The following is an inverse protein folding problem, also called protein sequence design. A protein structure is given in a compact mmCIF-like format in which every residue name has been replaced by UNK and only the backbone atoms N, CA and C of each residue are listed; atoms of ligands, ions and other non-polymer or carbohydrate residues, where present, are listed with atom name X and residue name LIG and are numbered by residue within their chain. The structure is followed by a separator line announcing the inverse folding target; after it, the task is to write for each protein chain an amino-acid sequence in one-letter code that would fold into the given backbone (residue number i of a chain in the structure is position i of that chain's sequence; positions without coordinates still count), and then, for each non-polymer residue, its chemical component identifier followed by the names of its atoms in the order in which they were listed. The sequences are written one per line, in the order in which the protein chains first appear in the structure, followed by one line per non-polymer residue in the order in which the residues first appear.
data_IF_387179509009
#
_entry.id   IF_387179509009
#
_cell.length_a   1.000
_cell.length_b   1.000
_cell.length_c   1.000
_cell.angle_alpha   90.00
_cell.angle_beta   90.00
_cell.angle_gamma   90.00
#
_symmetry.space_group_name_H-M   'P 1'
#
loop_
_entity.id
_entity.type
_entity.pdbx_description
1 polymer ?
#
# COMPACT_ATOMS: atom_id res chain seq x y z
N UNK A 1 4.15 19.47 -12.15
CA UNK A 1 3.67 18.18 -11.34
C UNK A 1 2.08 18.25 -11.52
N UNK A 2 1.24 17.26 -11.31
CA UNK A 2 -0.06 17.05 -11.76
C UNK A 2 -0.49 17.39 -10.42
N UNK A 3 -1.86 17.89 -10.55
CA UNK A 3 -2.90 18.38 -8.85
C UNK A 3 -3.36 17.37 -8.21
N UNK A 4 -3.33 16.03 -8.93
CA UNK A 4 -3.60 14.78 -8.35
C UNK A 4 -2.35 14.39 -7.49
N UNK A 5 -1.06 14.49 -7.46
CA UNK A 5 0.15 14.69 -6.88
C UNK A 5 0.33 15.83 -5.64
N UNK A 6 0.34 17.21 -5.79
CA UNK A 6 -0.19 18.07 -5.02
C UNK A 6 -0.77 17.84 -3.48
N UNK A 7 -1.82 16.97 -4.39
CA UNK A 7 -2.98 16.85 -3.50
C UNK A 7 -2.93 15.04 -2.04
N UNK A 8 -1.95 14.48 -2.98
CA UNK A 8 -1.32 13.02 -2.02
C UNK A 8 -0.16 13.73 -1.85
N UNK A 9 0.81 14.70 -2.07
CA UNK A 9 1.75 14.46 -0.60
C UNK A 9 0.87 15.64 0.50
N UNK A 10 0.63 16.31 0.40
CA UNK A 10 -0.36 17.31 1.52
C UNK A 10 -1.10 16.31 2.19
N UNK A 11 -1.74 15.15 1.66
CA UNK A 11 -2.40 14.29 2.59
C UNK A 11 -1.59 13.32 3.40
N UNK A 12 0.06 13.20 2.84
CA UNK A 12 0.50 12.01 2.97
C UNK A 12 1.33 12.96 4.48
N UNK A 13 1.57 14.15 3.94
CA UNK A 13 2.45 14.82 4.99
C UNK A 13 1.47 15.45 6.98
N UNK A 14 0.27 15.49 6.43
CA UNK A 14 -0.69 15.60 7.25
C UNK A 14 -1.08 14.63 8.31
N UNK A 15 -1.17 13.03 7.70
CA UNK A 15 -1.72 11.84 8.10
C UNK A 15 -0.82 11.51 9.69
N UNK A 16 0.15 11.93 10.26
CA UNK A 16 1.01 11.36 11.11
C UNK A 16 1.60 10.57 10.77
N UNK A 17 1.83 9.64 9.59
CA UNK A 17 2.33 8.71 9.12
C UNK A 17 3.53 8.44 9.21
N UNK A 18 4.16 7.59 9.46
CA UNK A 18 5.63 7.54 8.89
C UNK A 18 6.25 6.89 8.44
N UNK A 19 7.23 7.16 7.44
CA UNK A 19 7.69 6.45 6.12
C UNK A 19 8.48 5.55 6.32
N UNK A 20 9.46 4.58 6.30
CA UNK A 20 11.08 4.77 6.44
C UNK A 20 11.23 3.01 5.84
N UNK A 21 12.29 2.62 5.77
CA UNK A 21 12.93 1.08 5.68
C UNK A 21 11.94 -0.07 5.51
N UNK A 22 10.82 0.27 7.01
CA UNK A 22 9.63 -1.03 7.38
C UNK A 22 8.23 -0.79 6.07
N UNK A 23 8.32 0.71 5.49
CA UNK A 23 7.24 1.42 4.62
C UNK A 23 6.53 2.29 5.57
N UNK A 24 5.54 2.54 5.29
CA UNK A 24 4.65 3.54 6.24
C UNK A 24 4.17 2.61 7.33
N UNK A 25 3.70 3.31 8.25
CA UNK A 25 3.42 2.91 9.81
C UNK A 25 3.26 3.69 10.68
N UNK A 26 2.35 3.30 10.84
CA UNK A 26 1.24 4.30 12.19
C UNK A 26 0.05 3.44 12.96
N UNK A 27 -0.64 4.86 13.78
CA UNK A 27 -2.23 4.45 14.50
C UNK A 27 -2.89 3.69 13.32
N UNK A 28 -3.98 3.01 13.16
CA UNK A 28 -4.87 2.46 12.64
C UNK A 28 -6.18 3.69 12.62
N UNK A 29 -6.24 4.43 13.52
CA UNK A 29 -7.26 5.69 13.68
C UNK A 29 -6.41 6.62 11.91
N UNK A 30 -5.14 6.98 11.85
CA UNK A 30 -4.35 7.58 10.64
C UNK A 30 -4.55 7.10 9.58
N UNK A 31 -4.71 5.47 9.21
CA UNK A 31 -4.86 4.92 8.17
C UNK A 31 -6.04 4.95 7.97
N UNK A 32 -6.77 6.37 7.22
CA UNK A 32 -7.95 6.65 6.44
C UNK A 32 -8.04 6.01 5.08
N UNK A 33 -8.75 5.63 4.37
CA UNK A 33 -9.09 5.26 3.33
C UNK A 33 -8.34 6.67 2.18
N UNK A 34 -8.64 7.83 2.76
CA UNK A 34 -7.28 8.54 1.76
C UNK A 34 -6.27 8.61 2.05
N UNK A 35 -5.71 8.00 3.50
CA UNK A 35 -4.12 7.77 3.53
C UNK A 35 -3.72 6.61 2.96
N UNK A 36 -4.62 5.60 2.73
CA UNK A 36 -3.93 4.27 2.26
C UNK A 36 -3.86 4.58 0.36
N UNK A 37 -4.81 4.79 0.34
CA UNK A 37 -5.21 5.70 -1.28
C UNK A 37 -3.59 6.89 -1.85
N UNK A 38 -3.30 7.52 -0.60
CA UNK A 38 -2.07 8.64 -1.37
C UNK A 38 -1.35 7.92 -1.33
N UNK A 39 -0.67 7.20 -0.25
CA UNK A 39 0.41 6.13 -0.44
C UNK A 39 0.97 5.35 -1.70
N UNK A 40 -0.59 4.22 -2.05
CA UNK A 40 -0.57 3.84 -3.24
C UNK A 40 -0.65 4.42 -4.65
N UNK A 41 -0.91 6.04 -4.59
CA UNK A 41 -0.87 6.79 -5.36
C UNK A 41 0.49 7.27 -5.56
N UNK A 42 1.38 7.40 -4.84
CA UNK A 42 2.58 7.60 -4.43
C UNK A 42 3.57 6.65 -4.88
N UNK A 43 3.37 5.37 -4.45
CA UNK A 43 4.11 4.14 -5.07
C UNK A 43 3.81 3.85 -6.43
N UNK A 44 2.50 3.94 -6.97
CA UNK A 44 2.41 3.37 -8.27
C UNK A 44 3.40 4.54 -9.16
N UNK A 45 2.73 5.57 -8.70
CA UNK A 45 3.55 6.95 -9.40
C UNK A 45 5.51 6.77 -9.68
N UNK A 46 6.11 6.66 -8.52
CA UNK A 46 7.74 6.01 -8.46
C UNK A 46 7.63 4.71 -9.49
N UNK A 47 7.31 4.05 -8.83
CA UNK A 47 6.96 2.72 -9.94
C UNK A 47 7.19 2.81 -10.75
N UNK A 48 6.13 3.56 -11.74
CA UNK A 48 5.86 3.79 -13.06
C UNK A 48 7.47 4.64 -13.73
N UNK A 49 7.71 5.25 -12.59
CA UNK A 49 9.18 5.42 -13.39
C UNK A 49 10.49 4.79 -13.69
N UNK A 50 10.17 3.79 -13.67
CA UNK A 50 11.44 2.98 -13.65
C UNK A 50 10.95 1.46 -14.34
N UNK A 51 9.36 1.47 -14.22
CA UNK A 51 9.25 0.00 -14.21
C UNK A 51 7.73 0.14 -15.11
N UNK A 52 7.57 -0.66 -16.74
CA UNK A 52 6.07 -0.69 -17.18
C UNK A 52 5.33 -2.02 -16.47
N UNK A 53 4.39 -1.89 -15.79
CA UNK A 53 2.95 -2.76 -14.85
C UNK A 53 2.00 -2.23 -15.32
N UNK A 54 0.77 -2.93 -15.16
CA UNK A 54 -0.63 -2.72 -15.12
C UNK A 54 -1.09 -3.69 -14.32
N UNK A 55 0.02 -4.19 -13.42
CA UNK A 55 -0.84 -4.86 -12.48
C UNK A 55 0.03 -5.23 -11.30
N UNK A 56 -1.02 -5.10 -9.81
CA UNK A 56 0.24 -5.38 -8.52
C UNK A 56 -0.62 -6.19 -8.15
N UNK A 57 0.19 -7.15 -6.66
CA UNK A 57 -0.06 -7.74 -6.05
C UNK A 57 -0.92 -7.37 -4.13
N UNK A 58 -1.71 -7.54 -3.71
CA UNK A 58 -1.67 -7.17 -2.48
C UNK A 58 -1.95 -8.25 -1.75
N UNK A 59 -1.77 -8.56 -0.18
CA UNK A 59 -1.57 -8.80 0.66
C UNK A 59 -2.21 -8.53 1.98
N UNK A 60 -2.34 -9.35 3.08
CA UNK A 60 -2.89 -8.89 4.07
C UNK A 60 -2.20 -9.80 5.54
N UNK A 61 -1.52 -9.79 6.15
CA UNK A 61 -1.86 -9.82 7.81
C UNK A 61 -3.53 -10.32 8.23
N UNK A 62 -3.29 -10.97 9.46
CA UNK A 62 -4.32 -11.10 10.28
C UNK A 62 -4.97 -9.82 11.08
N UNK A 63 -4.84 -9.21 11.12
CA UNK A 63 -5.08 -7.87 12.12
C UNK A 63 -6.51 -7.22 11.04
N UNK A 64 -7.53 -6.81 11.78
CA UNK A 64 -9.22 -6.55 11.56
C UNK A 64 -9.11 -5.52 11.06
N UNK A 65 -7.92 -4.54 10.81
CA UNK A 65 -7.84 -3.13 9.59
C UNK A 65 -7.36 -3.96 8.68
N UNK A 66 -6.44 -4.69 8.41
CA UNK A 66 -5.90 -4.77 7.19
C UNK A 66 -6.63 -5.15 6.06
N UNK A 67 -7.80 -5.35 6.06
CA UNK A 67 -8.57 -5.88 4.75
C UNK A 67 -9.01 -4.60 4.25
N UNK A 68 -9.70 -3.52 5.46
CA UNK A 68 -10.08 -2.26 4.98
C UNK A 68 -9.13 -1.54 4.27
N UNK A 69 -7.79 -1.39 4.68
CA UNK A 69 -6.66 -1.01 4.31
C UNK A 69 -6.84 -1.40 2.77
N UNK A 70 -6.27 -2.46 2.62
CA UNK A 70 -6.06 -3.24 1.65
C UNK A 70 -7.36 -2.79 0.72
N UNK A 71 -8.29 -2.87 0.88
CA UNK A 71 -9.62 -2.62 -0.06
C UNK A 71 -9.50 -1.12 -0.61
N UNK A 72 -9.03 -0.26 0.40
CA UNK A 72 -8.43 1.35 -0.32
C UNK A 72 -7.42 1.12 -1.34
N UNK A 73 -6.25 0.36 -0.75
CA UNK A 73 -5.45 0.47 -2.04
C UNK A 73 -6.26 -0.03 -3.15
N UNK A 74 -6.02 -0.96 -3.26
CA UNK A 74 -6.90 -1.49 -4.27
C UNK A 74 -7.66 -0.38 -5.18
N UNK A 75 -8.31 -0.12 -4.73
CA UNK A 75 -9.01 1.12 -5.30
C UNK A 75 -8.28 2.05 -5.78
N UNK A 76 -7.82 2.80 -5.34
CA UNK A 76 -6.68 3.23 -5.47
C UNK A 76 -5.89 3.16 -7.22
N UNK A 77 -5.55 1.53 -6.96
CA UNK A 77 -4.59 1.37 -7.64
C UNK A 77 -5.59 1.66 -9.14
N UNK A 78 -7.23 0.79 -9.21
CA UNK A 78 -7.83 0.99 -10.03
C UNK A 78 -7.87 2.22 -10.80
N UNK A 79 -8.01 3.16 -9.73
CA UNK A 79 -7.99 4.53 -10.27
C UNK A 79 -6.87 4.98 -11.33
N UNK A 80 -5.76 4.34 -11.09
CA UNK A 80 -4.78 4.25 -11.89
C UNK A 80 -4.75 3.21 -13.31
N UNK A 81 -5.70 3.26 -13.63
CA UNK A 81 -6.12 1.68 -14.68
C UNK A 81 -4.67 0.60 -14.39
N UNK A 82 -4.78 -0.05 -13.34
CA UNK A 82 -3.99 -0.70 -12.32
C UNK A 82 -4.30 -1.84 -12.22
N UNK A 83 -4.53 -3.36 -12.02
CA UNK A 83 -5.51 -4.69 -12.07
C UNK A 83 -4.57 -4.92 -10.59
N UNK A 84 -5.98 -5.19 -9.68
CA UNK A 84 -4.60 -5.89 -8.25
C UNK A 84 -5.62 -7.39 -8.56
N UNK A 85 -4.88 -7.99 -8.04
CA UNK A 85 -4.48 -9.46 -7.40
C UNK A 85 -4.43 -9.17 -6.17
N UNK A 86 -5.48 -9.56 -5.36
CA UNK A 86 -5.48 -9.78 -3.81
C UNK A 86 -5.38 -11.27 -3.44
N UNK A 87 -4.24 -11.51 -2.88
CA UNK A 87 -4.04 -12.69 -2.16
C UNK A 87 -4.62 -12.79 -0.72
N UNK A 88 -5.07 -12.54 -0.17
CA UNK A 88 -6.01 -12.45 1.20
C UNK A 88 -4.64 -12.67 1.82
N UNK A 89 -4.77 -13.32 3.30
CA UNK A 89 -3.91 -13.41 4.02
C UNK A 89 -2.63 -14.75 3.73
N UNK A 90 -1.94 -14.24 3.91
CA UNK A 90 -0.16 -14.83 3.23
C UNK A 90 0.64 -14.15 3.77
N UNK A 91 2.05 -15.13 4.37
CA UNK A 91 3.41 -13.85 4.90
C UNK A 91 3.80 -13.18 3.64
N UNK A 92 3.95 -12.20 4.73
CA UNK A 92 4.90 -11.21 3.56
C UNK A 92 6.10 -11.90 2.65
N UNK A 93 7.16 -12.99 3.10
CA UNK A 93 7.73 -13.40 2.25
C UNK A 93 7.01 -14.31 0.75
N UNK A 94 5.77 -14.74 1.23
CA UNK A 94 5.05 -15.45 0.12
C UNK A 94 4.47 -14.81 -0.79
N UNK A 95 3.70 -13.02 -0.31
CA UNK A 95 3.55 -11.77 -1.61
C UNK A 95 5.29 -11.72 -2.17
N UNK A 96 6.46 -11.29 -1.44
CA UNK A 96 7.16 -11.18 -2.16
C UNK A 96 7.70 -11.90 -3.47
N UNK A 97 7.92 -13.26 -2.90
CA UNK A 97 8.29 -13.87 -3.97
C UNK A 97 7.28 -14.28 -5.28
N UNK A 98 6.54 -14.39 -4.78
CA UNK A 98 5.32 -14.62 -6.13
C UNK A 98 5.20 -12.89 -6.57
N UNK A 99 5.67 -12.29 -6.69
CA UNK A 99 5.18 -10.85 -6.67
C UNK A 99 6.89 -10.80 -7.91
N UNK A 100 7.90 -11.18 -7.13
CA UNK A 100 9.13 -10.88 -8.06
C UNK A 100 8.94 -12.40 -9.32
N UNK A 101 8.49 -13.15 -9.04
CA UNK A 101 8.70 -14.20 -10.44
C UNK A 101 7.58 -14.06 -10.85
N UNK A 102 6.37 -12.92 -11.13
CA UNK A 102 5.94 -12.23 -11.79
C UNK A 102 5.92 -11.09 -12.28
N UNK A 103 7.32 -10.48 -11.85
CA UNK A 103 7.66 -9.38 -12.21
C UNK A 103 6.56 -8.45 -11.95
N UNK A 104 6.09 -8.25 -11.10
CA UNK A 104 5.04 -7.06 -10.12
C UNK A 104 5.32 -6.37 -9.46
N UNK A 105 4.80 -5.19 -8.65
CA UNK A 105 4.93 -4.50 -7.41
C UNK A 105 4.12 -5.16 -6.97
N UNK A 106 4.54 -4.96 -5.16
CA UNK A 106 3.67 -5.77 -4.04
C UNK A 106 3.07 -4.66 -2.92
N UNK A 107 2.00 -5.07 -2.29
CA UNK A 107 1.63 -3.99 -1.27
C UNK A 107 1.13 -5.49 0.14
N UNK A 108 2.53 -5.40 0.51
CA UNK A 108 1.59 -6.06 2.16
C UNK A 108 1.03 -5.02 2.87
N UNK A 109 -0.25 -5.15 2.98
CA UNK A 109 -0.66 -4.31 4.32
C UNK A 109 -0.76 -5.43 5.83
N UNK A 110 0.83 -4.81 6.71
CA UNK A 110 1.39 -5.70 7.65
C UNK A 110 1.58 -4.72 9.17
N UNK A 111 1.44 -5.04 10.39
CA UNK A 111 1.94 -4.32 11.37
C UNK A 111 3.40 -5.20 11.80
N UNK A 112 3.46 -6.49 11.05
CA UNK A 112 4.56 -7.15 11.89
C UNK A 112 4.54 -7.54 13.29
N UNK A 113 5.43 -6.89 14.14
CA UNK A 113 5.41 -7.10 15.32
C UNK A 113 4.66 -5.97 16.56
N UNK A 114 3.89 -5.34 15.56
CA UNK A 114 3.87 -4.09 16.35
C UNK A 114 2.52 -4.12 17.17
N UNK A 115 1.34 -3.33 17.93
CA UNK A 115 0.22 -3.37 18.66
C UNK A 115 -0.73 -3.51 17.71
N UNK A 116 -1.34 -3.72 17.61
CA UNK A 116 -2.64 -4.03 17.26
C UNK A 116 -3.76 -2.33 16.68
N UNK A 117 -3.28 -1.64 17.59
CA UNK A 117 -3.81 -0.02 17.33
C UNK A 117 -2.99 0.31 16.39
N UNK A 118 -2.16 -0.53 15.86
CA UNK A 118 -1.32 0.12 14.63
C UNK A 118 -0.94 -0.54 13.42
N UNK A 119 -0.86 -0.46 12.01
CA UNK A 119 -0.70 -0.86 11.24
C UNK A 119 0.36 -0.47 10.43
N UNK A 120 0.59 -1.11 8.80
CA UNK A 120 1.22 -0.64 7.79
C UNK A 120 1.23 -0.95 6.20
N UNK A 121 1.56 -0.25 5.69
CA UNK A 121 1.77 -0.51 4.15
C UNK A 121 3.34 -0.60 3.96
N UNK A 122 3.46 -2.00 3.74
CA UNK A 122 4.82 -2.60 2.68
C UNK A 122 5.03 -2.37 1.33
N UNK A 123 5.56 -1.67 0.31
CA UNK A 123 5.84 -1.84 -0.92
C UNK A 123 6.94 -2.37 -1.19
#
# INVERSE_FOLDING_TARGET
MSKVQSITNEVIESSGISFGTSGARGLVVDFSSDVCAAFTHAFISVMQNSWQFNTIAIAIDNRPSSYAMAMACAEAAKQCDISVEYYGVVPTPALAYSAMQRNIPSIMVTGSHIPFDRNGLKF
#
